data_IF_466226533292
#
_entry.id   IF_466226533292
#
_cell.length_a   1.000
_cell.length_b   1.000
_cell.length_c   1.000
_cell.angle_alpha   90.00
_cell.angle_beta   90.00
_cell.angle_gamma   90.00
#
_symmetry.space_group_name_H-M   'P 1'
#
loop_
_entity.id
_entity.type
_entity.pdbx_description
1 polymer ?
2 non-polymer ?
3 water ?
#
# COMPACT_ATOMS: atom_id res chain seq x y z
N UNK A 7 -31.79 -18.58 -32.38
CA UNK A 7 -30.62 -18.83 -31.55
C UNK A 7 -29.87 -17.57 -31.13
N UNK A 8 -30.43 -16.82 -30.17
CA UNK A 8 -29.79 -15.60 -29.71
C UNK A 8 -28.57 -15.92 -28.86
N UNK A 9 -27.63 -14.98 -28.84
CA UNK A 9 -26.40 -15.10 -28.05
C UNK A 9 -26.19 -13.77 -27.30
N UNK A 10 -25.96 -13.86 -25.99
CA UNK A 10 -25.70 -12.67 -25.17
C UNK A 10 -24.25 -12.69 -24.70
N UNK A 11 -23.56 -11.56 -24.83
CA UNK A 11 -22.15 -11.46 -24.50
C UNK A 11 -21.92 -10.37 -23.47
N UNK A 12 -20.76 -10.42 -22.83
CA UNK A 12 -20.30 -9.39 -21.91
C UNK A 12 -18.93 -8.89 -22.36
N UNK A 13 -18.80 -7.58 -22.50
CA UNK A 13 -17.55 -6.95 -22.92
C UNK A 13 -16.94 -6.25 -21.71
N UNK A 14 -15.84 -6.83 -21.21
CA UNK A 14 -15.05 -6.27 -20.12
C UNK A 14 -13.87 -5.53 -20.72
N UNK A 15 -13.89 -4.20 -20.69
CA UNK A 15 -12.90 -3.35 -21.38
C UNK A 15 -12.18 -2.50 -20.33
N UNK A 16 -10.99 -2.94 -19.92
CA UNK A 16 -10.16 -2.26 -18.94
C UNK A 16 -8.98 -1.64 -19.67
N UNK A 17 -9.00 -0.31 -19.82
CA UNK A 17 -7.95 0.40 -20.50
C UNK A 17 -6.98 1.10 -19.55
N UNK A 18 -6.17 1.98 -20.13
CA UNK A 18 -5.19 2.72 -19.36
C UNK A 18 -5.83 3.67 -18.36
N UNK A 19 -6.98 4.22 -18.70
CA UNK A 19 -7.65 5.16 -17.82
C UNK A 19 -8.95 4.65 -17.22
N UNK A 20 -9.92 4.28 -18.04
CA UNK A 20 -11.26 3.97 -17.58
C UNK A 20 -11.56 2.48 -17.72
N UNK A 21 -12.68 2.08 -17.12
CA UNK A 21 -13.19 0.73 -17.21
C UNK A 21 -14.61 0.76 -17.73
N UNK A 22 -14.92 -0.16 -18.64
CA UNK A 22 -16.24 -0.27 -19.23
C UNK A 22 -16.69 -1.73 -19.18
N UNK A 23 -17.99 -1.92 -18.98
CA UNK A 23 -18.63 -3.22 -19.12
C UNK A 23 -19.90 -3.01 -19.94
N UNK A 24 -20.14 -3.90 -20.91
CA UNK A 24 -21.33 -3.79 -21.74
C UNK A 24 -21.94 -5.16 -21.98
N UNK A 25 -23.27 -5.23 -21.94
CA UNK A 25 -24.03 -6.44 -22.24
C UNK A 25 -24.74 -6.25 -23.56
N UNK A 26 -24.52 -7.16 -24.48
CA UNK A 26 -25.06 -7.04 -25.84
C UNK A 26 -25.76 -8.35 -26.21
N UNK A 27 -26.91 -8.22 -26.87
CA UNK A 27 -27.71 -9.35 -27.32
C UNK A 27 -27.66 -9.42 -28.84
N UNK A 28 -27.47 -10.63 -29.36
CA UNK A 28 -27.41 -10.86 -30.81
C UNK A 28 -28.47 -11.88 -31.19
N UNK A 29 -29.27 -11.54 -32.19
CA UNK A 29 -30.29 -12.42 -32.74
C UNK A 29 -30.23 -12.31 -34.25
N UNK A 30 -30.68 -13.36 -34.94
CA UNK A 30 -30.51 -13.45 -36.40
C UNK A 30 -31.71 -12.89 -37.14
N UNK A 31 -32.85 -13.57 -37.03
CA UNK A 31 -34.08 -13.13 -37.69
C UNK A 31 -33.92 -13.32 -39.19
N UNK A 36 -29.74 -8.51 -35.90
CA UNK A 36 -30.18 -7.50 -34.93
C UNK A 36 -29.19 -7.44 -33.77
N UNK A 37 -28.89 -6.22 -33.34
CA UNK A 37 -27.90 -6.02 -32.29
C UNK A 37 -28.44 -4.97 -31.33
N UNK A 38 -28.40 -5.30 -30.05
CA UNK A 38 -29.02 -4.47 -29.03
C UNK A 38 -28.13 -4.45 -27.80
N UNK A 39 -27.66 -3.25 -27.45
CA UNK A 39 -26.97 -3.04 -26.19
C UNK A 39 -28.02 -3.06 -25.08
N UNK A 40 -27.89 -4.02 -24.16
CA UNK A 40 -28.84 -4.14 -23.05
C UNK A 40 -28.45 -3.27 -21.87
N UNK A 41 -27.17 -3.18 -21.54
CA UNK A 41 -26.74 -2.36 -20.42
C UNK A 41 -25.28 -2.02 -20.58
N UNK A 42 -24.88 -0.94 -19.90
CA UNK A 42 -23.50 -0.48 -19.93
C UNK A 42 -23.22 0.28 -18.65
N UNK A 43 -22.08 -0.01 -18.04
CA UNK A 43 -21.67 0.62 -16.80
C UNK A 43 -20.15 0.72 -16.84
N UNK A 44 -19.57 1.18 -15.74
CA UNK A 44 -18.12 1.23 -15.68
C UNK A 44 -17.63 2.00 -14.48
N UNK A 45 -16.38 2.45 -14.58
CA UNK A 45 -15.70 3.20 -13.54
C UNK A 45 -14.72 4.13 -14.23
N UNK A 46 -15.05 5.42 -14.29
CA UNK A 46 -14.24 6.41 -14.99
C UNK A 46 -12.86 6.64 -14.35
N UNK A 47 -12.62 6.15 -13.13
CA UNK A 47 -11.34 6.33 -12.43
C UNK A 47 -10.77 4.99 -11.97
N UNK A 48 -10.66 4.07 -12.92
CA UNK A 48 -10.11 2.74 -12.67
C UNK A 48 -9.49 2.28 -13.98
N UNK A 49 -8.17 2.34 -14.08
CA UNK A 49 -7.51 1.95 -15.31
C UNK A 49 -6.10 1.47 -15.04
N UNK A 50 -5.43 1.08 -16.12
CA UNK A 50 -4.07 0.60 -16.02
C UNK A 50 -3.12 1.57 -15.34
N UNK A 51 -3.38 2.88 -15.46
CA UNK A 51 -2.47 3.82 -14.82
C UNK A 51 -2.50 3.68 -13.31
N UNK A 52 -3.63 3.26 -12.74
CA UNK A 52 -3.70 3.01 -11.32
C UNK A 52 -2.92 1.77 -10.92
N UNK A 53 -2.72 0.83 -11.84
CA UNK A 53 -1.88 -0.32 -11.54
C UNK A 53 -0.41 0.08 -11.46
N UNK A 54 0.02 1.02 -12.32
CA UNK A 54 1.39 1.52 -12.25
C UNK A 54 1.60 2.27 -10.93
N UNK A 55 0.65 3.12 -10.57
CA UNK A 55 0.78 3.95 -9.37
C UNK A 55 1.06 3.10 -8.13
N UNK A 56 0.35 1.98 -8.00
CA UNK A 56 0.60 1.09 -6.85
C UNK A 56 2.02 0.57 -6.86
N UNK A 57 2.52 0.19 -8.03
CA UNK A 57 3.89 -0.30 -8.12
C UNK A 57 4.90 0.81 -7.87
N UNK A 58 4.57 2.04 -8.27
CA UNK A 58 5.48 3.16 -8.03
C UNK A 58 5.66 3.40 -6.53
N UNK A 59 4.57 3.33 -5.76
CA UNK A 59 4.71 3.51 -4.31
C UNK A 59 5.66 2.49 -3.71
N UNK A 60 5.52 1.23 -4.13
CA UNK A 60 6.36 0.17 -3.60
C UNK A 60 7.82 0.41 -3.92
N UNK A 61 8.12 0.91 -5.13
CA UNK A 61 9.50 1.15 -5.47
C UNK A 61 10.07 2.32 -4.68
N UNK A 62 9.26 3.35 -4.45
CA UNK A 62 9.69 4.47 -3.64
C UNK A 62 9.93 4.03 -2.19
N UNK A 63 9.05 3.19 -1.65
CA UNK A 63 9.24 2.72 -0.27
C UNK A 63 10.49 1.86 -0.15
N UNK A 64 10.73 0.97 -1.10
CA UNK A 64 11.89 0.10 -0.99
C UNK A 64 13.19 0.89 -1.16
N UNK A 65 13.20 1.87 -2.05
CA UNK A 65 14.38 2.71 -2.20
C UNK A 65 14.65 3.53 -0.94
N UNK A 66 13.59 3.97 -0.24
CA UNK A 66 13.78 4.68 1.02
C UNK A 66 14.28 3.72 2.11
N UNK A 67 13.62 2.57 2.24
CA UNK A 67 14.05 1.55 3.19
C UNK A 67 15.53 1.22 3.02
N UNK A 68 16.01 1.16 1.77
CA UNK A 68 17.39 0.74 1.52
C UNK A 68 18.38 1.89 1.67
N UNK A 69 18.24 2.94 0.85
CA UNK A 69 19.20 4.02 0.80
C UNK A 69 18.83 5.19 1.72
N UNK A 70 17.55 5.39 1.99
CA UNK A 70 17.12 6.46 2.87
C UNK A 70 16.69 7.74 2.19
N UNK A 71 16.48 7.73 0.86
CA UNK A 71 16.13 8.92 0.11
C UNK A 71 14.65 8.84 -0.27
N UNK A 72 13.98 9.99 -0.27
CA UNK A 72 12.63 10.14 -0.81
C UNK A 72 12.74 10.74 -2.20
N UNK A 73 12.40 9.95 -3.22
CA UNK A 73 12.55 10.40 -4.59
C UNK A 73 11.44 11.35 -5.03
N UNK A 74 10.34 11.39 -4.28
CA UNK A 74 9.19 12.20 -4.68
C UNK A 74 9.51 13.69 -4.78
N UNK A 75 10.55 14.17 -4.11
CA UNK A 75 10.95 15.56 -4.29
C UNK A 75 11.70 15.77 -5.60
N UNK A 76 12.04 14.71 -6.32
CA UNK A 76 12.84 14.80 -7.53
C UNK A 76 11.95 14.49 -8.73
N UNK A 77 11.52 15.50 -9.50
CA UNK A 77 10.55 15.22 -10.58
C UNK A 77 11.13 14.42 -11.73
N UNK A 78 12.40 14.66 -12.08
CA UNK A 78 13.02 13.93 -13.17
C UNK A 78 13.19 12.45 -12.82
N UNK A 79 13.43 12.14 -11.55
CA UNK A 79 13.55 10.75 -11.13
C UNK A 79 12.20 10.05 -11.13
N UNK A 80 11.15 10.75 -10.71
CA UNK A 80 9.82 10.16 -10.71
C UNK A 80 9.33 9.85 -12.12
N UNK A 81 9.81 10.60 -13.12
CA UNK A 81 9.43 10.27 -14.50
C UNK A 81 10.06 8.95 -14.94
N UNK A 82 11.32 8.73 -14.59
CA UNK A 82 12.00 7.51 -14.99
C UNK A 82 11.42 6.31 -14.25
N UNK A 83 11.03 6.53 -13.00
CA UNK A 83 10.45 5.44 -12.21
C UNK A 83 9.06 5.06 -12.72
N UNK A 84 8.29 6.03 -13.23
CA UNK A 84 7.00 5.70 -13.82
C UNK A 84 7.19 4.85 -15.06
N UNK A 85 8.08 5.30 -15.94
CA UNK A 85 8.42 4.55 -17.15
C UNK A 85 8.89 3.14 -16.80
N UNK A 86 9.76 3.00 -15.79
CA UNK A 86 10.31 1.70 -15.41
C UNK A 86 9.23 0.82 -14.78
N UNK A 87 8.31 1.42 -14.02
CA UNK A 87 7.29 0.64 -13.35
C UNK A 87 6.33 -0.01 -14.34
N UNK A 88 5.88 0.76 -15.33
CA UNK A 88 5.01 0.21 -16.37
C UNK A 88 5.70 -0.95 -17.08
N UNK A 89 6.97 -0.75 -17.47
CA UNK A 89 7.74 -1.79 -18.14
C UNK A 89 7.76 -3.08 -17.33
N UNK A 90 7.94 -2.96 -16.01
CA UNK A 90 7.97 -4.15 -15.17
C UNK A 90 6.58 -4.78 -15.04
N UNK A 91 5.56 -3.94 -14.89
CA UNK A 91 4.19 -4.45 -14.82
C UNK A 91 3.88 -5.35 -16.00
N UNK A 92 4.28 -4.94 -17.20
CA UNK A 92 4.00 -5.70 -18.41
C UNK A 92 4.77 -7.02 -18.40
N UNK A 93 6.09 -6.96 -18.19
CA UNK A 93 6.87 -8.19 -18.15
C UNK A 93 6.28 -9.19 -17.17
N UNK A 94 5.71 -8.69 -16.06
CA UNK A 94 5.14 -9.58 -15.06
C UNK A 94 3.80 -10.19 -15.47
N UNK A 95 3.26 -9.82 -16.64
CA UNK A 95 2.13 -10.56 -17.20
C UNK A 95 2.57 -11.91 -17.76
N UNK A 96 3.85 -12.03 -18.17
CA UNK A 96 4.39 -13.25 -18.73
C UNK A 96 5.46 -13.92 -17.88
N UNK A 97 6.13 -13.18 -16.99
CA UNK A 97 7.20 -13.71 -16.16
C UNK A 97 6.77 -13.81 -14.70
N UNK A 98 7.48 -14.63 -13.93
CA UNK A 98 7.23 -14.75 -12.50
C UNK A 98 7.96 -13.68 -11.69
N UNK A 99 9.05 -13.13 -12.23
CA UNK A 99 9.80 -12.09 -11.55
C UNK A 99 10.57 -11.28 -12.57
N UNK A 100 10.95 -10.07 -12.16
CA UNK A 100 11.67 -9.15 -13.04
C UNK A 100 12.50 -8.21 -12.16
N UNK A 101 13.21 -7.29 -12.80
CA UNK A 101 14.15 -6.42 -12.09
C UNK A 101 14.04 -5.00 -12.62
N UNK A 102 13.89 -4.05 -11.71
CA UNK A 102 13.90 -2.63 -12.06
C UNK A 102 15.33 -2.16 -11.91
N UNK A 103 15.91 -1.64 -12.98
CA UNK A 103 17.30 -1.18 -12.98
C UNK A 103 17.35 0.23 -13.56
N UNK A 104 17.67 1.20 -12.72
CA UNK A 104 17.76 2.61 -13.10
C UNK A 104 19.06 3.17 -12.54
N UNK A 105 20.13 3.15 -13.33
CA UNK A 105 21.39 3.69 -12.83
C UNK A 105 21.39 5.21 -12.71
N UNK A 106 22.17 5.69 -11.73
CA UNK A 106 22.33 7.12 -11.45
C UNK A 106 20.98 7.81 -11.33
N UNK A 107 20.12 7.25 -10.47
CA UNK A 107 18.77 7.75 -10.31
C UNK A 107 18.77 9.05 -9.54
N UNK A 108 19.65 9.18 -8.54
CA UNK A 108 19.77 10.40 -7.74
C UNK A 108 21.15 10.39 -7.07
N UNK A 109 21.38 11.33 -6.15
CA UNK A 109 22.70 11.44 -5.53
C UNK A 109 22.58 12.10 -4.16
N UNK A 110 23.64 11.94 -3.35
CA UNK A 110 23.76 12.58 -2.04
C UNK A 110 25.24 12.78 -1.71
N UNK A 111 25.53 13.20 -0.48
CA UNK A 111 26.92 13.42 -0.07
C UNK A 111 27.74 12.14 -0.16
N UNK A 112 27.08 10.98 -0.09
CA UNK A 112 27.76 9.71 -0.27
C UNK A 112 28.06 9.42 -1.74
N UNK A 113 27.45 10.17 -2.66
CA UNK A 113 27.69 10.01 -4.07
C UNK A 113 26.43 9.70 -4.86
N UNK A 114 26.60 9.29 -6.11
CA UNK A 114 25.44 8.92 -6.94
C UNK A 114 24.86 7.58 -6.52
N UNK A 115 23.54 7.46 -6.65
CA UNK A 115 22.78 6.31 -6.19
C UNK A 115 22.15 5.59 -7.38
N UNK A 116 21.89 4.30 -7.18
CA UNK A 116 21.34 3.42 -8.22
C UNK A 116 20.20 2.59 -7.68
N UNK A 117 19.15 2.43 -8.50
CA UNK A 117 18.03 1.58 -8.13
C UNK A 117 18.20 0.21 -8.77
N UNK A 118 17.96 -0.83 -7.97
CA UNK A 118 18.04 -2.22 -8.41
C UNK A 118 17.11 -3.00 -7.49
N UNK A 119 15.89 -3.25 -7.95
CA UNK A 119 14.85 -3.85 -7.12
C UNK A 119 14.21 -4.99 -7.88
N UNK A 120 14.09 -6.14 -7.21
CA UNK A 120 13.37 -7.28 -7.79
C UNK A 120 11.91 -7.28 -7.36
N UNK A 121 11.02 -7.34 -8.35
CA UNK A 121 9.57 -7.39 -8.14
C UNK A 121 9.08 -8.75 -8.61
N UNK A 122 8.47 -9.51 -7.72
CA UNK A 122 7.89 -10.79 -8.09
C UNK A 122 6.46 -10.58 -8.55
N UNK A 123 5.92 -11.59 -9.24
CA UNK A 123 4.53 -11.50 -9.66
C UNK A 123 3.62 -11.49 -8.44
N UNK A 124 3.83 -12.42 -7.52
CA UNK A 124 3.04 -12.47 -6.30
C UNK A 124 3.02 -11.11 -5.60
N UNK A 125 4.14 -10.40 -5.62
CA UNK A 125 4.18 -9.07 -5.02
C UNK A 125 3.24 -8.11 -5.75
N UNK A 126 3.30 -8.11 -7.08
CA UNK A 126 2.43 -7.23 -7.85
C UNK A 126 0.96 -7.56 -7.65
N UNK A 127 0.63 -8.84 -7.59
CA UNK A 127 -0.77 -9.24 -7.43
C UNK A 127 -1.32 -8.78 -6.10
N UNK A 128 -0.51 -8.83 -5.05
CA UNK A 128 -0.95 -8.33 -3.75
C UNK A 128 -1.11 -6.82 -3.76
N UNK A 129 -0.32 -6.12 -4.57
CA UNK A 129 -0.40 -4.67 -4.63
C UNK A 129 -1.67 -4.20 -5.33
N UNK A 130 -2.11 -4.90 -6.38
CA UNK A 130 -3.22 -4.43 -7.19
C UNK A 130 -4.52 -5.19 -6.93
N UNK A 131 -4.50 -6.22 -6.09
CA UNK A 131 -5.69 -7.05 -5.86
C UNK A 131 -6.95 -6.22 -5.69
N UNK A 132 -6.89 -5.13 -4.92
CA UNK A 132 -8.11 -4.37 -4.66
C UNK A 132 -8.60 -3.66 -5.91
N UNK A 133 -7.71 -3.24 -6.80
CA UNK A 133 -8.15 -2.60 -8.04
C UNK A 133 -8.91 -3.59 -8.92
N UNK A 134 -8.49 -4.84 -8.95
CA UNK A 134 -9.21 -5.83 -9.72
C UNK A 134 -10.60 -6.05 -9.12
N UNK A 135 -10.68 -6.08 -7.79
CA UNK A 135 -11.96 -6.27 -7.13
C UNK A 135 -12.93 -5.11 -7.40
N UNK A 136 -12.42 -3.90 -7.62
CA UNK A 136 -13.31 -2.78 -7.92
C UNK A 136 -14.04 -2.98 -9.24
N UNK A 137 -13.44 -3.70 -10.19
CA UNK A 137 -14.04 -3.89 -11.51
C UNK A 137 -15.26 -4.79 -11.47
N UNK A 138 -15.42 -5.58 -10.41
CA UNK A 138 -16.57 -6.47 -10.31
C UNK A 138 -17.83 -5.71 -9.90
N UNK A 139 -17.68 -4.55 -9.24
CA UNK A 139 -18.85 -3.84 -8.75
C UNK A 139 -19.72 -3.35 -9.90
N UNK A 140 -19.20 -2.65 -10.90
CA UNK A 140 -20.06 -2.26 -12.04
C UNK A 140 -20.60 -3.45 -12.80
N UNK A 141 -19.93 -4.60 -12.75
CA UNK A 141 -20.45 -5.79 -13.42
C UNK A 141 -21.79 -6.19 -12.84
N UNK A 142 -21.87 -6.33 -11.51
CA UNK A 142 -23.13 -6.71 -10.88
C UNK A 142 -24.23 -5.74 -11.26
N UNK A 143 -23.92 -4.44 -11.24
CA UNK A 143 -24.92 -3.41 -11.55
C UNK A 143 -25.47 -3.61 -12.96
N UNK A 144 -24.57 -3.71 -13.94
CA UNK A 144 -25.00 -3.90 -15.33
C UNK A 144 -25.97 -5.06 -15.47
N UNK A 145 -25.61 -6.23 -14.93
CA UNK A 145 -26.49 -7.39 -15.02
C UNK A 145 -27.86 -7.10 -14.40
N UNK A 146 -27.89 -6.45 -13.24
CA UNK A 146 -29.17 -6.08 -12.63
C UNK A 146 -29.96 -5.19 -13.57
N UNK A 147 -29.34 -4.13 -14.09
CA UNK A 147 -30.01 -3.23 -15.00
C UNK A 147 -30.59 -3.98 -16.20
N UNK A 148 -29.88 -4.99 -16.69
CA UNK A 148 -30.34 -5.78 -17.83
C UNK A 148 -31.41 -6.80 -17.46
N UNK A 149 -31.67 -7.01 -16.17
CA UNK A 149 -32.57 -8.06 -15.76
C UNK A 149 -32.02 -9.45 -16.01
N UNK A 150 -30.71 -9.63 -15.83
CA UNK A 150 -30.02 -10.87 -16.16
C UNK A 150 -29.13 -11.33 -15.02
N UNK A 151 -28.66 -12.56 -15.14
CA UNK A 151 -27.73 -13.18 -14.21
C UNK A 151 -26.55 -13.68 -15.01
N UNK A 152 -25.51 -14.16 -14.32
CA UNK A 152 -24.31 -14.62 -15.02
C UNK A 152 -24.63 -15.86 -15.87
N UNK A 153 -25.64 -16.65 -15.48
CA UNK A 153 -25.99 -17.83 -16.24
C UNK A 153 -26.55 -17.47 -17.62
N UNK A 154 -27.15 -16.28 -17.76
CA UNK A 154 -27.70 -15.85 -19.04
C UNK A 154 -26.64 -15.36 -20.01
N UNK A 155 -25.41 -15.20 -19.57
CA UNK A 155 -24.32 -14.75 -20.44
C UNK A 155 -23.69 -15.96 -21.10
N UNK A 156 -23.38 -15.82 -22.38
CA UNK A 156 -22.82 -16.92 -23.16
C UNK A 156 -21.32 -16.79 -23.40
N UNK A 157 -20.79 -15.57 -23.45
CA UNK A 157 -19.38 -15.38 -23.73
C UNK A 157 -18.92 -14.08 -23.08
N UNK A 158 -17.67 -14.09 -22.62
CA UNK A 158 -17.01 -12.93 -22.04
C UNK A 158 -15.79 -12.64 -22.89
N UNK A 159 -15.71 -11.43 -23.44
CA UNK A 159 -14.57 -11.04 -24.26
C UNK A 159 -13.85 -9.89 -23.56
N UNK A 160 -12.53 -10.01 -23.46
CA UNK A 160 -11.70 -9.01 -22.81
C UNK A 160 -11.17 -8.02 -23.84
N UNK A 161 -11.15 -6.74 -23.47
CA UNK A 161 -10.64 -5.68 -24.32
C UNK A 161 -9.70 -4.83 -23.49
N UNK A 162 -8.62 -4.37 -24.10
CA UNK A 162 -7.67 -3.54 -23.39
C UNK A 162 -6.43 -4.30 -22.98
N UNK A 163 -5.30 -3.60 -22.98
CA UNK A 163 -4.03 -4.23 -22.64
C UNK A 163 -3.96 -4.74 -21.21
N UNK A 164 -4.49 -3.96 -20.26
CA UNK A 164 -4.41 -4.36 -18.85
C UNK A 164 -5.01 -5.75 -18.60
N UNK A 165 -5.98 -6.17 -19.42
CA UNK A 165 -6.62 -7.47 -19.25
C UNK A 165 -5.69 -8.65 -19.55
N UNK A 166 -4.50 -8.41 -20.11
CA UNK A 166 -3.56 -9.49 -20.34
C UNK A 166 -2.96 -10.04 -19.06
N UNK A 167 -3.15 -9.35 -17.94
CA UNK A 167 -2.63 -9.80 -16.65
C UNK A 167 -3.36 -11.06 -16.18
N UNK A 168 -2.67 -12.18 -15.96
CA UNK A 168 -3.35 -13.41 -15.54
C UNK A 168 -4.36 -13.23 -14.41
N UNK A 169 -4.03 -12.43 -13.40
CA UNK A 169 -4.94 -12.24 -12.28
C UNK A 169 -6.29 -11.70 -12.75
N UNK A 170 -6.26 -10.68 -13.62
CA UNK A 170 -7.50 -10.07 -14.10
C UNK A 170 -8.33 -11.09 -14.85
N UNK A 171 -7.68 -12.03 -15.54
CA UNK A 171 -8.42 -13.07 -16.25
C UNK A 171 -8.98 -14.09 -15.29
N UNK A 172 -8.24 -14.39 -14.22
CA UNK A 172 -8.67 -15.37 -13.23
C UNK A 172 -9.89 -14.88 -12.47
N UNK A 173 -9.93 -13.58 -12.13
CA UNK A 173 -11.06 -13.05 -11.39
C UNK A 173 -12.32 -12.96 -12.25
N UNK A 174 -12.17 -12.53 -13.50
CA UNK A 174 -13.33 -12.47 -14.39
C UNK A 174 -13.83 -13.88 -14.69
N UNK A 175 -12.92 -14.84 -14.81
CA UNK A 175 -13.35 -16.23 -14.99
C UNK A 175 -14.11 -16.74 -13.79
N UNK A 176 -13.78 -16.25 -12.59
CA UNK A 176 -14.44 -16.73 -11.37
C UNK A 176 -15.85 -16.17 -11.27
N UNK A 177 -16.04 -14.91 -11.66
CA UNK A 177 -17.35 -14.29 -11.59
C UNK A 177 -18.33 -14.95 -12.56
N UNK A 178 -17.98 -15.03 -13.85
CA UNK A 178 -18.87 -15.56 -14.88
C UNK A 178 -18.92 -17.07 -14.94
N UNK A 179 -17.95 -17.77 -14.33
CA UNK A 179 -17.90 -19.21 -14.42
C UNK A 179 -17.55 -19.75 -15.80
N UNK A 180 -16.92 -18.93 -16.64
CA UNK A 180 -16.56 -19.33 -17.99
C UNK A 180 -15.19 -18.76 -18.27
N UNK A 181 -14.46 -19.38 -19.18
CA UNK A 181 -13.16 -18.86 -19.53
C UNK A 181 -13.35 -17.68 -20.47
N UNK A 182 -12.95 -16.46 -20.09
CA UNK A 182 -13.11 -15.33 -21.00
C UNK A 182 -12.24 -15.48 -22.22
N UNK A 183 -12.72 -14.97 -23.35
CA UNK A 183 -11.96 -15.00 -24.59
C UNK A 183 -11.21 -13.69 -24.76
N UNK A 184 -9.88 -13.77 -24.87
CA UNK A 184 -9.05 -12.61 -25.15
C UNK A 184 -8.60 -12.58 -26.59
N UNK A 185 -8.87 -13.65 -27.33
CA UNK A 185 -8.50 -13.70 -28.74
C UNK A 185 -9.48 -12.92 -29.62
N UNK A 186 -10.70 -12.63 -29.15
CA UNK A 186 -11.74 -12.09 -30.03
C UNK A 186 -11.61 -10.59 -30.23
N UNK A 187 -11.82 -10.16 -31.47
CA UNK A 187 -11.84 -8.77 -31.91
C UNK A 187 -13.27 -8.22 -31.91
N UNK A 188 -13.45 -6.93 -32.17
CA UNK A 188 -14.82 -6.37 -32.14
C UNK A 188 -15.76 -6.93 -33.21
N UNK A 189 -15.31 -7.12 -34.45
CA UNK A 189 -16.20 -7.66 -35.47
C UNK A 189 -16.58 -9.10 -35.16
N UNK A 190 -15.59 -9.91 -34.80
CA UNK A 190 -15.80 -11.32 -34.49
C UNK A 190 -16.71 -11.49 -33.27
N UNK A 191 -16.61 -10.55 -32.33
CA UNK A 191 -17.41 -10.62 -31.10
C UNK A 191 -18.90 -10.63 -31.41
N UNK A 192 -19.33 -9.81 -32.35
CA UNK A 192 -20.74 -9.69 -32.67
C UNK A 192 -21.19 -10.94 -33.43
N UNK B 7 20.74 -9.56 42.99
CA UNK B 7 19.51 -9.36 42.25
C UNK B 7 19.64 -8.40 41.08
N UNK B 8 20.30 -8.87 40.01
CA UNK B 8 20.51 -8.09 38.80
C UNK B 8 19.21 -7.98 37.99
N UNK B 9 19.12 -6.92 37.19
CA UNK B 9 17.95 -6.63 36.37
C UNK B 9 18.38 -6.26 34.95
N UNK B 10 17.80 -6.94 33.96
CA UNK B 10 18.08 -6.68 32.56
C UNK B 10 16.84 -6.09 31.88
N UNK B 11 17.03 -5.01 31.12
CA UNK B 11 15.91 -4.34 30.46
C UNK B 11 16.16 -4.25 28.96
N UNK B 12 15.09 -4.02 28.22
CA UNK B 12 15.15 -3.76 26.78
C UNK B 12 14.44 -2.44 26.50
N UNK B 13 15.15 -1.54 25.84
CA UNK B 13 14.64 -0.22 25.50
C UNK B 13 14.31 -0.21 24.01
N UNK B 14 13.02 -0.22 23.70
CA UNK B 14 12.50 -0.15 22.34
C UNK B 14 12.14 1.30 22.04
N UNK B 15 12.94 1.95 21.20
CA UNK B 15 12.81 3.40 20.97
C UNK B 15 12.49 3.65 19.49
N UNK B 16 11.20 3.90 19.21
CA UNK B 16 10.72 4.19 17.86
C UNK B 16 10.33 5.66 17.76
N UNK B 17 11.15 6.46 17.10
CA UNK B 17 10.91 7.87 16.95
C UNK B 17 10.36 8.25 15.59
N UNK B 18 10.43 9.55 15.29
CA UNK B 18 9.94 10.04 14.01
C UNK B 18 10.74 9.55 12.82
N UNK B 19 12.05 9.35 13.00
CA UNK B 19 12.92 8.90 11.93
C UNK B 19 13.48 7.51 12.07
N UNK B 20 14.18 7.21 13.17
CA UNK B 20 14.92 5.96 13.32
C UNK B 20 14.30 5.07 14.38
N UNK B 21 14.80 3.84 14.44
CA UNK B 21 14.42 2.88 15.46
C UNK B 21 15.69 2.38 16.16
N UNK B 22 15.60 2.26 17.49
CA UNK B 22 16.71 1.77 18.31
C UNK B 22 16.19 0.70 19.26
N UNK B 23 17.04 -0.29 19.52
CA UNK B 23 16.81 -1.30 20.54
C UNK B 23 18.11 -1.44 21.32
N UNK B 24 18.00 -1.48 22.65
CA UNK B 24 19.17 -1.60 23.51
C UNK B 24 18.87 -2.56 24.66
N UNK B 25 19.86 -3.39 25.00
CA UNK B 25 19.75 -4.30 26.14
C UNK B 25 20.73 -3.81 27.21
N UNK B 26 20.21 -3.59 28.42
CA UNK B 26 20.99 -3.01 29.50
C UNK B 26 20.83 -3.87 30.76
N UNK B 27 21.94 -4.11 31.44
CA UNK B 27 22.00 -4.90 32.66
C UNK B 27 22.36 -4.02 33.85
N UNK B 28 21.66 -4.21 34.96
CA UNK B 28 21.91 -3.43 36.18
C UNK B 28 22.19 -4.41 37.32
N UNK B 29 23.30 -4.18 38.05
CA UNK B 29 23.65 -4.97 39.22
C UNK B 29 24.23 -4.05 40.29
N UNK B 30 23.95 -4.39 41.56
CA UNK B 30 24.38 -3.60 42.71
C UNK B 30 25.52 -4.33 43.45
N UNK B 31 26.68 -3.68 43.51
CA UNK B 31 27.82 -4.21 44.27
C UNK B 31 28.01 -3.49 45.59
N UNK B 32 28.05 -2.16 45.55
CA UNK B 32 28.16 -1.34 46.74
C UNK B 32 27.27 -0.11 46.63
N UNK B 36 26.41 -0.48 39.14
CA UNK B 36 27.07 -0.84 37.88
C UNK B 36 26.03 -0.96 36.76
N UNK B 37 26.37 -0.43 35.60
CA UNK B 37 25.46 -0.37 34.46
C UNK B 37 26.21 -0.79 33.21
N UNK B 38 25.63 -1.69 32.44
CA UNK B 38 26.32 -2.27 31.29
C UNK B 38 25.34 -2.48 30.14
N UNK B 39 25.60 -1.77 29.04
CA UNK B 39 24.91 -2.01 27.78
C UNK B 39 25.44 -3.30 27.19
N UNK B 40 24.56 -4.30 27.05
CA UNK B 40 24.96 -5.60 26.53
C UNK B 40 24.91 -5.63 25.00
N UNK B 41 23.93 -4.98 24.39
CA UNK B 41 23.80 -5.00 22.93
C UNK B 41 22.97 -3.81 22.49
N UNK B 42 23.10 -3.48 21.21
CA UNK B 42 22.37 -2.36 20.62
C UNK B 42 22.24 -2.57 19.13
N UNK B 43 21.04 -2.33 18.59
CA UNK B 43 20.77 -2.49 17.18
C UNK B 43 19.69 -1.49 16.80
N UNK B 44 19.22 -1.57 15.56
CA UNK B 44 18.16 -0.69 15.15
C UNK B 44 17.91 -0.74 13.65
N UNK B 45 17.26 0.32 13.16
CA UNK B 45 16.92 0.48 11.76
C UNK B 45 16.91 1.97 11.48
N UNK B 46 17.94 2.46 10.80
CA UNK B 46 18.11 3.89 10.57
C UNK B 46 17.05 4.48 9.66
N UNK B 47 16.23 3.66 8.99
CA UNK B 47 15.17 4.16 8.09
C UNK B 47 13.82 3.54 8.46
N UNK B 48 13.43 3.66 9.72
CA UNK B 48 12.17 3.11 10.22
C UNK B 48 11.71 4.01 11.35
N UNK B 49 10.76 4.89 11.07
CA UNK B 49 10.26 5.81 12.07
C UNK B 49 8.83 6.22 11.78
N UNK B 50 8.31 7.07 12.64
CA UNK B 50 6.95 7.55 12.48
C UNK B 50 6.67 8.18 11.13
N UNK B 51 7.68 8.79 10.50
CA UNK B 51 7.43 9.42 9.21
C UNK B 51 7.03 8.39 8.16
N UNK B 52 7.52 7.15 8.30
CA UNK B 52 7.10 6.10 7.39
C UNK B 52 5.67 5.67 7.66
N UNK B 53 5.18 5.86 8.89
CA UNK B 53 3.78 5.56 9.19
C UNK B 53 2.87 6.59 8.55
N UNK B 54 3.29 7.86 8.53
CA UNK B 54 2.52 8.89 7.86
C UNK B 54 2.44 8.62 6.36
N UNK B 55 3.58 8.29 5.76
CA UNK B 55 3.69 8.12 4.31
C UNK B 55 2.71 7.08 3.79
N UNK B 56 2.51 5.98 4.52
CA UNK B 56 1.56 4.96 4.08
C UNK B 56 0.15 5.52 4.05
N UNK B 57 -0.22 6.27 5.07
CA UNK B 57 -1.56 6.85 5.10
C UNK B 57 -1.71 7.92 4.02
N UNK B 58 -0.64 8.66 3.72
CA UNK B 58 -0.72 9.67 2.68
C UNK B 58 -1.01 9.03 1.33
N UNK B 59 -0.39 7.87 1.04
CA UNK B 59 -0.69 7.20 -0.21
C UNK B 59 -2.17 6.87 -0.30
N UNK B 60 -2.73 6.34 0.78
CA UNK B 60 -4.13 5.95 0.81
C UNK B 60 -5.04 7.16 0.59
N UNK B 61 -4.67 8.31 1.13
CA UNK B 61 -5.51 9.48 0.94
C UNK B 61 -5.43 9.98 -0.50
N UNK B 62 -4.27 9.90 -1.12
CA UNK B 62 -4.11 10.28 -2.51
C UNK B 62 -4.90 9.34 -3.41
N UNK B 63 -4.88 8.04 -3.11
CA UNK B 63 -5.62 7.08 -3.90
C UNK B 63 -7.12 7.32 -3.80
N UNK B 64 -7.62 7.56 -2.58
CA UNK B 64 -9.06 7.76 -2.41
C UNK B 64 -9.53 9.06 -3.04
N UNK B 65 -8.73 10.11 -2.93
CA UNK B 65 -9.14 11.36 -3.60
C UNK B 65 -9.17 11.19 -5.11
N UNK B 66 -8.28 10.38 -5.67
CA UNK B 66 -8.33 10.11 -7.10
C UNK B 66 -9.55 9.27 -7.43
N UNK B 67 -9.74 8.18 -6.68
CA UNK B 67 -10.89 7.32 -6.87
C UNK B 67 -12.19 8.12 -6.88
N UNK B 68 -12.28 9.14 -6.04
CA UNK B 68 -13.52 9.90 -5.90
C UNK B 68 -13.63 11.00 -6.94
N UNK B 69 -12.69 11.94 -6.95
CA UNK B 69 -12.75 13.12 -7.81
C UNK B 69 -11.99 12.97 -9.13
N UNK B 70 -10.95 12.14 -9.17
CA UNK B 70 -10.18 11.93 -10.39
C UNK B 70 -8.90 12.74 -10.52
N UNK B 71 -8.46 13.42 -9.46
CA UNK B 71 -7.29 14.30 -9.52
C UNK B 71 -6.12 13.61 -8.85
N UNK B 72 -4.92 13.85 -9.39
CA UNK B 72 -3.67 13.47 -8.75
C UNK B 72 -3.11 14.70 -8.03
N UNK B 73 -3.05 14.64 -6.70
CA UNK B 73 -2.57 15.76 -5.92
C UNK B 73 -1.05 15.86 -5.91
N UNK B 74 -0.37 14.77 -6.24
CA UNK B 74 1.09 14.74 -6.16
C UNK B 74 1.77 15.79 -7.02
N UNK B 75 1.09 16.27 -8.06
CA UNK B 75 1.64 17.38 -8.84
C UNK B 75 1.47 18.72 -8.14
N UNK B 76 0.73 18.77 -7.02
CA UNK B 76 0.42 20.01 -6.31
C UNK B 76 1.20 20.04 -4.98
N UNK B 77 2.31 20.78 -4.88
CA UNK B 77 3.12 20.71 -3.65
C UNK B 77 2.45 21.33 -2.44
N UNK B 78 1.72 22.43 -2.62
CA UNK B 78 1.05 23.04 -1.49
C UNK B 78 -0.01 22.11 -0.92
N UNK B 79 -0.68 21.36 -1.79
CA UNK B 79 -1.68 20.43 -1.31
C UNK B 79 -1.03 19.26 -0.59
N UNK B 80 0.09 18.77 -1.12
CA UNK B 80 0.77 17.64 -0.51
C UNK B 80 1.32 17.96 0.88
N UNK B 81 1.71 19.21 1.15
CA UNK B 81 2.16 19.54 2.50
C UNK B 81 0.98 19.61 3.46
N UNK B 82 -0.18 20.10 3.01
CA UNK B 82 -1.36 20.13 3.86
C UNK B 82 -1.84 18.73 4.15
N UNK B 83 -1.71 17.85 3.17
CA UNK B 83 -2.12 16.46 3.37
C UNK B 83 -1.19 15.78 4.36
N UNK B 84 0.09 16.16 4.37
CA UNK B 84 1.02 15.59 5.34
C UNK B 84 0.61 15.95 6.76
N UNK B 85 0.33 17.23 7.02
CA UNK B 85 -0.12 17.64 8.35
C UNK B 85 -1.37 16.87 8.76
N UNK B 86 -2.33 16.74 7.84
CA UNK B 86 -3.60 16.11 8.15
C UNK B 86 -3.44 14.62 8.43
N UNK B 87 -2.54 13.96 7.72
CA UNK B 87 -2.33 12.53 7.91
C UNK B 87 -1.73 12.25 9.28
N UNK B 88 -0.71 13.02 9.68
CA UNK B 88 -0.13 12.87 11.01
C UNK B 88 -1.18 13.11 12.08
N UNK B 89 -1.91 14.22 11.96
CA UNK B 89 -2.98 14.54 12.90
C UNK B 89 -3.95 13.38 13.05
N UNK B 90 -4.34 12.76 11.93
CA UNK B 90 -5.27 11.64 12.00
C UNK B 90 -4.60 10.40 12.58
N UNK B 91 -3.35 10.13 12.22
CA UNK B 91 -2.61 9.00 12.78
C UNK B 91 -2.65 9.04 14.31
N UNK B 92 -2.41 10.23 14.87
CA UNK B 92 -2.37 10.40 16.32
C UNK B 92 -3.76 10.19 16.91
N UNK B 93 -4.77 10.86 16.34
CA UNK B 93 -6.14 10.69 16.82
C UNK B 93 -6.54 9.23 16.85
N UNK B 94 -6.03 8.43 15.90
CA UNK B 94 -6.40 7.03 15.83
C UNK B 94 -5.67 6.18 16.86
N UNK B 95 -4.76 6.75 17.65
CA UNK B 95 -4.20 6.01 18.77
C UNK B 95 -5.20 5.86 19.90
N UNK B 96 -6.15 6.81 20.01
CA UNK B 96 -7.16 6.79 21.07
C UNK B 96 -8.58 6.57 20.56
N UNK B 97 -8.86 6.87 19.30
CA UNK B 97 -10.20 6.72 18.72
C UNK B 97 -10.24 5.55 17.73
N UNK B 98 -11.46 5.06 17.47
CA UNK B 98 -11.64 3.98 16.50
C UNK B 98 -11.74 4.48 15.07
N UNK B 99 -12.14 5.73 14.87
CA UNK B 99 -12.19 6.30 13.53
C UNK B 99 -12.06 7.81 13.65
N UNK B 100 -11.74 8.45 12.53
CA UNK B 100 -11.55 9.89 12.49
C UNK B 100 -11.85 10.38 11.08
N UNK B 101 -11.68 11.68 10.87
CA UNK B 101 -12.03 12.28 9.59
C UNK B 101 -10.97 13.30 9.18
N UNK B 102 -10.48 13.14 7.95
CA UNK B 102 -9.59 14.11 7.33
C UNK B 102 -10.44 15.10 6.55
N UNK B 103 -10.34 16.37 6.89
CA UNK B 103 -11.17 17.41 6.28
C UNK B 103 -10.25 18.53 5.84
N UNK B 104 -10.12 18.72 4.54
CA UNK B 104 -9.25 19.74 3.97
C UNK B 104 -10.06 20.52 2.94
N UNK B 105 -10.67 21.62 3.33
CA UNK B 105 -11.42 22.40 2.34
C UNK B 105 -10.51 23.11 1.37
N UNK B 106 -11.02 23.29 0.16
CA UNK B 106 -10.32 23.97 -0.93
C UNK B 106 -8.89 23.43 -1.10
N UNK B 107 -8.80 22.11 -1.27
CA UNK B 107 -7.50 21.45 -1.41
C UNK B 107 -6.93 21.68 -2.81
N UNK B 108 -7.79 21.71 -3.83
CA UNK B 108 -7.32 21.96 -5.20
C UNK B 108 -8.51 22.41 -6.04
N UNK B 109 -8.30 22.52 -7.36
CA UNK B 109 -9.36 23.01 -8.24
C UNK B 109 -9.18 22.48 -9.66
N UNK B 110 -10.27 22.54 -10.42
CA UNK B 110 -10.31 22.16 -11.83
C UNK B 110 -11.40 22.98 -12.52
N UNK B 111 -11.69 22.62 -13.77
CA UNK B 111 -12.75 23.31 -14.53
C UNK B 111 -14.11 23.18 -13.85
N UNK B 112 -14.31 22.12 -13.06
CA UNK B 112 -15.56 21.95 -12.33
C UNK B 112 -15.67 22.86 -11.10
N UNK B 113 -14.57 23.45 -10.67
CA UNK B 113 -14.57 24.33 -9.53
C UNK B 113 -13.60 23.89 -8.45
N UNK B 114 -13.68 24.51 -7.28
CA UNK B 114 -12.81 24.10 -6.18
C UNK B 114 -13.24 22.76 -5.60
N UNK B 115 -12.24 22.00 -5.14
CA UNK B 115 -12.46 20.66 -4.63
C UNK B 115 -12.12 20.58 -3.14
N UNK B 116 -12.74 19.62 -2.47
CA UNK B 116 -12.60 19.46 -1.02
C UNK B 116 -12.38 18.00 -0.67
N UNK B 117 -11.49 17.75 0.29
CA UNK B 117 -11.22 16.40 0.77
C UNK B 117 -12.02 16.13 2.04
N UNK B 118 -12.62 14.94 2.08
CA UNK B 118 -13.41 14.49 3.23
C UNK B 118 -13.38 12.96 3.21
N UNK B 119 -12.48 12.39 4.01
CA UNK B 119 -12.26 10.95 4.01
C UNK B 119 -12.25 10.44 5.44
N UNK B 120 -13.02 9.37 5.69
CA UNK B 120 -13.04 8.72 7.00
C UNK B 120 -11.95 7.66 7.02
N UNK B 121 -11.11 7.70 8.04
CA UNK B 121 -10.08 6.70 8.24
C UNK B 121 -10.39 5.95 9.52
N UNK B 122 -10.53 4.63 9.42
CA UNK B 122 -10.73 3.80 10.59
C UNK B 122 -9.40 3.34 11.15
N UNK B 123 -9.43 2.89 12.41
CA UNK B 123 -8.23 2.32 13.01
C UNK B 123 -7.84 1.02 12.31
N UNK B 124 -8.81 0.14 12.08
CA UNK B 124 -8.54 -1.10 11.36
C UNK B 124 -7.86 -0.84 10.01
N UNK B 125 -8.26 0.25 9.34
CA UNK B 125 -7.63 0.63 8.08
C UNK B 125 -6.18 1.03 8.29
N UNK B 126 -5.92 1.86 9.31
CA UNK B 126 -4.54 2.29 9.55
C UNK B 126 -3.66 1.09 9.89
N UNK B 127 -4.16 0.17 10.73
CA UNK B 127 -3.36 -0.96 11.16
C UNK B 127 -2.96 -1.85 9.99
N UNK B 128 -3.87 -2.05 9.02
CA UNK B 128 -3.54 -2.84 7.85
C UNK B 128 -2.51 -2.13 6.98
N UNK B 129 -2.56 -0.79 6.93
CA UNK B 129 -1.61 -0.03 6.12
C UNK B 129 -0.20 -0.13 6.67
N UNK B 130 -0.03 -0.10 8.00
CA UNK B 130 1.30 -0.04 8.60
C UNK B 130 1.75 -1.35 9.20
N UNK B 131 0.93 -2.40 9.17
CA UNK B 131 1.29 -3.66 9.81
C UNK B 131 2.73 -4.09 9.49
N UNK B 132 3.14 -3.98 8.24
CA UNK B 132 4.47 -4.49 7.88
C UNK B 132 5.58 -3.63 8.48
N UNK B 133 5.32 -2.33 8.70
CA UNK B 133 6.32 -1.50 9.36
C UNK B 133 6.55 -1.93 10.81
N UNK B 134 5.48 -2.35 11.50
CA UNK B 134 5.65 -2.83 12.87
C UNK B 134 6.46 -4.12 12.89
N UNK B 135 6.19 -5.02 11.94
CA UNK B 135 6.90 -6.29 11.90
C UNK B 135 8.38 -6.11 11.61
N UNK B 136 8.76 -5.04 10.90
CA UNK B 136 10.17 -4.79 10.66
C UNK B 136 10.94 -4.50 11.94
N UNK B 137 10.26 -3.92 12.93
CA UNK B 137 10.90 -3.56 14.19
C UNK B 137 11.30 -4.77 14.99
N UNK B 138 10.73 -5.93 14.69
CA UNK B 138 11.04 -7.17 15.40
C UNK B 138 12.36 -7.78 14.94
N UNK B 139 12.80 -7.48 13.72
CA UNK B 139 14.02 -8.12 13.22
C UNK B 139 15.24 -7.69 14.01
N UNK B 140 15.50 -6.39 14.22
CA UNK B 140 16.67 -6.02 15.05
C UNK B 140 16.59 -6.53 16.48
N UNK B 141 15.37 -6.75 17.00
CA UNK B 141 15.23 -7.28 18.34
C UNK B 141 15.88 -8.65 18.48
N UNK B 142 15.55 -9.57 17.58
CA UNK B 142 16.16 -10.89 17.61
C UNK B 142 17.68 -10.80 17.56
N UNK B 143 18.21 -9.93 16.69
CA UNK B 143 19.65 -9.79 16.49
C UNK B 143 20.33 -9.35 17.79
N UNK B 144 19.84 -8.24 18.37
CA UNK B 144 20.40 -7.72 19.61
C UNK B 144 20.47 -8.80 20.68
N UNK B 145 19.36 -9.53 20.87
CA UNK B 145 19.35 -10.61 21.84
C UNK B 145 20.43 -11.64 21.53
N UNK B 146 20.57 -12.01 20.24
CA UNK B 146 21.63 -12.94 19.86
C UNK B 146 23.00 -12.39 20.25
N UNK B 147 23.27 -11.15 19.86
CA UNK B 147 24.55 -10.52 20.20
C UNK B 147 24.81 -10.54 21.70
N UNK B 148 23.76 -10.36 22.50
CA UNK B 148 23.88 -10.36 23.95
C UNK B 148 24.01 -11.76 24.56
N UNK B 149 23.80 -12.82 23.77
CA UNK B 149 23.80 -14.15 24.32
C UNK B 149 22.62 -14.40 25.24
N UNK B 150 21.45 -13.84 24.90
CA UNK B 150 20.27 -13.89 25.77
C UNK B 150 19.04 -14.26 24.95
N UNK B 151 17.96 -14.56 25.68
CA UNK B 151 16.66 -14.88 25.12
C UNK B 151 15.65 -13.96 25.77
N UNK B 152 14.40 -14.01 25.28
CA UNK B 152 13.38 -13.13 25.82
C UNK B 152 13.08 -13.47 27.27
N UNK B 153 13.31 -14.72 27.69
CA UNK B 153 13.07 -15.10 29.07
C UNK B 153 14.05 -14.43 30.03
N UNK B 154 15.24 -14.06 29.55
CA UNK B 154 16.23 -13.40 30.39
C UNK B 154 15.96 -11.90 30.57
N UNK B 155 15.01 -11.34 29.84
CA UNK B 155 14.66 -9.93 29.96
C UNK B 155 13.63 -9.79 31.06
N UNK B 156 13.77 -8.74 31.88
CA UNK B 156 12.89 -8.52 33.01
C UNK B 156 11.87 -7.41 32.79
N UNK B 157 12.18 -6.42 31.95
CA UNK B 157 11.27 -5.31 31.69
C UNK B 157 11.52 -4.75 30.30
N UNK B 158 10.43 -4.32 29.67
CA UNK B 158 10.46 -3.67 28.36
C UNK B 158 9.89 -2.28 28.53
N UNK B 159 10.67 -1.26 28.20
CA UNK B 159 10.22 0.13 28.32
C UNK B 159 10.14 0.74 26.92
N UNK B 160 9.02 1.39 26.64
CA UNK B 160 8.78 2.02 25.36
C UNK B 160 9.19 3.48 25.38
N UNK B 161 9.84 3.92 24.31
CA UNK B 161 10.28 5.28 24.14
C UNK B 161 9.82 5.79 22.78
N UNK B 162 9.45 7.05 22.71
CA UNK B 162 9.04 7.64 21.45
C UNK B 162 7.53 7.74 21.33
N UNK B 163 7.05 8.78 20.66
CA UNK B 163 5.60 8.97 20.52
C UNK B 163 4.93 7.87 19.72
N UNK B 164 5.60 7.39 18.67
CA UNK B 164 5.02 6.35 17.84
C UNK B 164 4.65 5.11 18.63
N UNK B 165 5.36 4.84 19.73
CA UNK B 165 5.05 3.67 20.55
C UNK B 165 3.69 3.79 21.26
N UNK B 166 3.05 4.96 21.22
CA UNK B 166 1.72 5.11 21.78
C UNK B 166 0.64 4.40 20.98
N UNK B 167 0.95 3.96 19.77
CA UNK B 167 -0.02 3.25 18.94
C UNK B 167 -0.34 1.87 19.50
N UNK B 168 -1.60 1.57 19.83
CA UNK B 168 -1.90 0.26 20.44
C UNK B 168 -1.29 -0.94 19.73
N UNK B 169 -1.30 -0.95 18.40
CA UNK B 169 -0.75 -2.08 17.66
C UNK B 169 0.72 -2.31 18.00
N UNK B 170 1.52 -1.24 18.02
CA UNK B 170 2.94 -1.38 18.31
C UNK B 170 3.14 -1.96 19.70
N UNK B 171 2.24 -1.65 20.63
CA UNK B 171 2.30 -2.18 21.98
C UNK B 171 1.88 -3.64 22.02
N UNK B 172 0.91 -4.00 21.19
CA UNK B 172 0.43 -5.37 21.16
C UNK B 172 1.48 -6.33 20.60
N UNK B 173 2.20 -5.90 19.55
CA UNK B 173 3.22 -6.75 18.93
C UNK B 173 4.44 -6.91 19.83
N UNK B 174 4.87 -5.82 20.48
CA UNK B 174 6.00 -5.90 21.41
C UNK B 174 5.64 -6.77 22.61
N UNK B 175 4.38 -6.69 23.07
CA UNK B 175 3.94 -7.54 24.17
C UNK B 175 3.97 -9.01 23.78
N UNK B 176 3.71 -9.32 22.51
CA UNK B 176 3.66 -10.70 22.06
C UNK B 176 5.06 -11.29 21.96
N UNK B 177 6.01 -10.50 21.46
CA UNK B 177 7.37 -10.98 21.31
C UNK B 177 7.99 -11.29 22.68
N UNK B 178 7.99 -10.30 23.58
CA UNK B 178 8.61 -10.47 24.88
C UNK B 178 7.74 -11.25 25.88
N UNK B 179 6.44 -11.38 25.64
CA UNK B 179 5.59 -12.06 26.59
C UNK B 179 5.38 -11.30 27.88
N UNK B 180 5.57 -9.99 27.86
CA UNK B 180 5.47 -9.12 29.01
C UNK B 180 4.78 -7.82 28.59
N UNK B 181 4.15 -7.15 29.55
CA UNK B 181 3.49 -5.90 29.23
C UNK B 181 4.50 -4.76 29.19
N UNK B 182 4.68 -4.09 28.04
CA UNK B 182 5.62 -2.96 28.00
C UNK B 182 5.23 -1.82 28.93
N UNK B 183 6.24 -1.13 29.43
CA UNK B 183 6.08 0.03 30.30
C UNK B 183 6.18 1.29 29.45
N UNK B 184 5.10 2.08 29.41
CA UNK B 184 5.15 3.36 28.72
C UNK B 184 5.10 4.52 29.73
N UNK B 185 5.68 5.65 29.32
CA UNK B 185 5.74 6.89 30.09
C UNK B 185 6.65 6.78 31.32
N UNK B 186 7.58 5.83 31.30
CA UNK B 186 8.62 5.70 32.32
C UNK B 186 9.73 6.69 31.97
N UNK B 187 10.36 7.27 32.97
CA UNK B 187 11.39 8.26 32.71
C UNK B 187 12.71 7.54 32.45
N UNK B 188 13.72 8.25 31.93
CA UNK B 188 15.02 7.57 31.69
C UNK B 188 15.71 7.15 32.98
N UNK B 189 15.66 7.99 34.03
CA UNK B 189 16.29 7.64 35.31
C UNK B 189 15.56 6.49 35.99
N UNK B 190 14.22 6.52 35.99
CA UNK B 190 13.46 5.45 36.64
C UNK B 190 13.73 4.10 35.99
N UNK B 191 13.91 4.08 34.67
CA UNK B 191 14.16 2.81 33.99
C UNK B 191 15.41 2.15 34.55
N UNK B 192 16.49 2.92 34.68
CA UNK B 192 17.76 2.44 35.23
C UNK B 192 17.68 2.44 36.76
#
# INVERSE_FOLDING_TARGET
MACKGTGNRTIAVYDLGGGTFDISIIEIDEVDGEKTFEVLATNGDTHLGGEDFDSRLINYLVEEFKKDQGIDLRNDPLAMQRLKEAAEKAKIELSSAQQTDVNLPYITADATGPKHMNIKVTRAKLESLVEDLVNRSIEPLKVALQDAGLSVSDIDDVILVGGQTRMPMVQKKVAEFFGKEPRKDVNPDEAVAIGAAVQGGVLTKCL
MACKGTGNRTIAVYDLGGGTFDISIIEIDEVDGEKTFEVLATNGDTHLGGEDFDSRLINYLVEEFKKDQGIDLRNDPLAMQRLKEAAEKAKIELSSAQQTDVNLPYITADATGPKHMNIKVTRAKLESLVEDLVNRSIEPLKVALQDAGLSVSDIDDVILVGGQTRMPMVQKKVAEFFGKEPRKDVNPDEAVAIGAAVQGGVLTKCL
#
